data_IF_565951986455
#
_entry.id   IF_565951986455
#
_cell.length_a   1.000
_cell.length_b   1.000
_cell.length_c   1.000
_cell.angle_alpha   90.00
_cell.angle_beta   90.00
_cell.angle_gamma   90.00
#
_symmetry.space_group_name_H-M   'P 1'
#
loop_
_entity.id
_entity.type
_entity.pdbx_description
1 polymer ?
#
# COMPACT_ATOMS: atom_id res chain seq x y z
N UNK A 1 65.96 49.86 -7.70
CA UNK A 1 66.68 48.80 -8.04
C UNK A 1 65.54 48.12 -9.19
N UNK A 2 66.11 47.29 -10.06
CA UNK A 2 65.33 46.65 -11.51
C UNK A 2 64.40 46.04 -11.54
N UNK A 3 63.83 46.47 -12.81
CA UNK A 3 62.85 45.61 -13.24
C UNK A 3 63.27 44.06 -13.51
N UNK A 4 62.17 43.38 -14.36
CA UNK A 4 61.17 43.89 -15.37
C UNK A 4 59.41 42.89 -15.79
N UNK A 5 59.04 43.17 -16.31
CA UNK A 5 58.29 42.76 -17.40
C UNK A 5 57.68 41.54 -18.04
N UNK A 6 56.92 41.21 -18.37
CA UNK A 6 55.96 40.40 -19.13
C UNK A 6 55.20 39.11 -18.86
N UNK A 7 53.77 38.97 -18.82
CA UNK A 7 53.08 38.74 -20.36
C UNK A 7 51.74 39.44 -20.06
N UNK A 8 51.76 39.91 -21.47
CA UNK A 8 50.91 40.88 -22.25
C UNK A 8 49.23 39.69 -22.69
N UNK A 9 48.14 40.51 -23.21
CA UNK A 9 46.75 40.12 -22.96
C UNK A 9 46.56 39.72 -24.62
N UNK A 10 44.97 39.53 -24.63
CA UNK A 10 44.08 40.61 -25.65
C UNK A 10 42.69 40.59 -25.27
N UNK A 11 41.95 41.33 -25.17
CA UNK A 11 41.28 41.96 -25.98
C UNK A 11 39.52 41.63 -25.66
N UNK A 12 38.82 42.79 -25.80
CA UNK A 12 37.46 42.57 -26.44
C UNK A 12 36.43 42.11 -25.37
N UNK A 13 35.71 42.60 -24.32
CA UNK A 13 34.41 43.37 -24.94
C UNK A 13 33.29 42.87 -25.37
N UNK A 14 32.64 42.68 -24.18
CA UNK A 14 31.13 42.41 -24.59
C UNK A 14 30.52 42.34 -23.34
N UNK A 15 29.55 43.64 -22.77
CA UNK A 15 28.66 43.61 -21.65
C UNK A 15 27.73 43.10 -22.50
N UNK A 16 26.79 42.22 -21.58
CA UNK A 16 25.98 41.74 -22.52
C UNK A 16 24.16 42.86 -21.91
N UNK A 17 23.38 43.09 -22.86
CA UNK A 17 22.31 43.87 -22.45
C UNK A 17 21.22 43.44 -21.23
N UNK A 18 21.13 44.59 -20.26
CA UNK A 18 20.21 44.29 -19.30
C UNK A 18 18.59 43.83 -19.81
N UNK A 19 18.45 42.66 -19.53
CA UNK A 19 16.74 42.46 -19.91
C UNK A 19 16.80 41.01 -20.42
N UNK A 20 17.23 39.86 -19.62
CA UNK A 20 16.10 38.32 -20.05
C UNK A 20 15.74 38.40 -18.59
N UNK A 21 14.87 37.44 -17.90
CA UNK A 21 14.74 37.19 -16.82
C UNK A 21 15.50 35.98 -16.77
N UNK A 22 15.80 35.61 -15.28
CA UNK A 22 16.66 34.27 -15.49
C UNK A 22 16.01 33.54 -15.89
N UNK A 23 16.35 32.74 -16.92
CA UNK A 23 16.71 31.13 -17.72
C UNK A 23 16.26 30.08 -16.18
N UNK A 24 15.29 30.23 -15.90
CA UNK A 24 15.11 29.07 -15.07
C UNK A 24 16.46 27.94 -14.94
N UNK A 25 17.03 28.22 -14.00
CA UNK A 25 18.33 26.89 -13.92
C UNK A 25 17.41 25.46 -13.91
N UNK A 26 17.93 25.05 -15.62
CA UNK A 26 17.82 23.43 -15.40
C UNK A 26 18.51 22.65 -14.41
N UNK A 27 18.06 22.78 -13.17
CA UNK A 27 17.95 21.63 -12.67
C UNK A 27 18.36 20.72 -13.36
N UNK A 28 19.17 20.27 -14.06
CA UNK A 28 20.23 18.97 -14.41
C UNK A 28 19.14 17.89 -13.04
N UNK A 29 18.14 17.39 -12.99
CA UNK A 29 17.36 16.74 -12.40
C UNK A 29 18.27 15.24 -12.82
N UNK A 30 19.06 14.38 -11.64
CA UNK A 30 19.49 12.96 -11.48
C UNK A 30 18.23 12.53 -12.40
N UNK A 31 18.48 12.11 -13.63
CA UNK A 31 17.65 11.37 -14.08
C UNK A 31 16.98 10.39 -13.77
N UNK A 32 15.44 10.05 -13.67
CA UNK A 32 14.40 9.01 -13.08
C UNK A 32 15.00 8.05 -13.96
N UNK A 33 15.33 6.68 -13.30
CA UNK A 33 16.15 5.66 -14.06
C UNK A 33 15.64 4.55 -13.43
N UNK A 34 15.06 3.60 -13.34
CA UNK A 34 14.69 2.32 -13.35
C UNK A 34 16.15 1.80 -12.03
N UNK A 35 15.94 1.26 -11.41
CA UNK A 35 17.07 0.59 -10.62
C UNK A 35 16.88 -0.58 -10.77
N UNK A 36 17.93 -1.61 -10.54
CA UNK A 36 17.65 -2.77 -10.89
C UNK A 36 17.01 -4.05 -10.11
N UNK A 37 16.29 -3.08 -8.51
CA UNK A 37 15.39 -3.96 -7.82
C UNK A 37 14.06 -3.29 -8.40
N UNK A 38 13.51 -2.36 -8.97
CA UNK A 38 12.17 -1.60 -9.64
C UNK A 38 11.66 -3.33 -10.47
N UNK A 39 12.36 -3.62 -11.29
CA UNK A 39 11.78 -4.63 -11.90
C UNK A 39 11.09 -5.65 -11.21
N UNK A 40 11.90 -6.19 -10.18
CA UNK A 40 11.41 -7.75 -9.50
C UNK A 40 9.80 -6.93 -8.60
N UNK A 41 10.81 -5.61 -7.77
CA UNK A 41 9.39 -5.03 -6.75
C UNK A 41 8.17 -4.62 -7.80
N UNK A 42 8.18 -4.78 -9.41
CA UNK A 42 6.88 -4.25 -10.07
C UNK A 42 6.19 -5.80 -10.51
N UNK A 43 6.97 -6.36 -10.77
CA UNK A 43 6.72 -8.09 -10.95
C UNK A 43 5.61 -8.32 -9.92
N UNK A 44 6.48 -8.53 -8.51
CA UNK A 44 5.51 -8.40 -7.29
C UNK A 44 4.22 -8.02 -7.40
N UNK A 45 4.98 -6.59 -7.29
CA UNK A 45 3.26 -5.74 -6.67
C UNK A 45 1.98 -5.37 -8.11
N UNK A 46 2.45 -5.64 -9.44
CA UNK A 46 1.55 -6.05 -9.90
C UNK A 46 1.49 -7.51 -10.28
N UNK A 47 1.54 -8.59 -9.54
CA UNK A 47 1.56 -10.10 -9.77
C UNK A 47 2.32 -10.69 -10.82
N UNK A 48 2.68 -10.39 -12.09
CA UNK A 48 3.48 -11.10 -13.17
C UNK A 48 3.88 -12.33 -13.00
N UNK A 49 3.58 -13.38 -13.71
CA UNK A 49 3.95 -14.24 -13.48
C UNK A 49 5.68 -14.25 -13.78
N UNK A 50 6.34 -14.97 -13.56
CA UNK A 50 7.65 -15.66 -13.64
C UNK A 50 8.01 -16.31 -15.18
N UNK A 51 7.73 -16.01 -16.01
CA UNK A 51 7.50 -16.52 -17.29
C UNK A 51 8.73 -15.49 -18.33
N UNK A 52 9.42 -15.97 -19.26
CA UNK A 52 10.39 -15.16 -20.14
C UNK A 52 9.68 -14.64 -20.80
N UNK A 53 8.36 -15.09 -21.32
CA UNK A 53 7.30 -14.18 -21.84
C UNK A 53 6.72 -12.80 -21.03
N UNK A 54 6.69 -12.74 -19.91
CA UNK A 54 6.00 -11.71 -19.30
C UNK A 54 7.41 -10.91 -18.38
N UNK A 55 8.41 -11.37 -18.36
CA UNK A 55 9.45 -11.02 -18.00
C UNK A 55 9.98 -9.78 -19.00
N UNK A 56 10.09 -10.43 -20.57
CA UNK A 56 10.31 -9.61 -21.53
C UNK A 56 9.60 -8.63 -21.59
N UNK A 57 8.21 -8.07 -22.04
CA UNK A 57 6.97 -7.28 -21.54
C UNK A 57 7.64 -6.60 -20.60
N UNK A 58 7.70 -6.86 -19.42
CA UNK A 58 8.67 -5.79 -18.49
C UNK A 58 9.33 -5.09 -18.48
N UNK A 59 10.51 -5.67 -18.85
CA UNK A 59 11.44 -4.66 -19.24
C UNK A 59 11.61 -4.14 -20.38
N UNK A 60 10.51 -4.09 -21.67
CA UNK A 60 9.99 -3.28 -22.90
C UNK A 60 9.65 -2.42 -22.41
N UNK A 61 8.46 -2.47 -21.78
CA UNK A 61 7.56 -1.32 -20.82
C UNK A 61 8.48 -0.50 -20.55
N UNK A 62 8.95 -0.84 -18.94
CA UNK A 62 10.06 -0.29 -18.31
C UNK A 62 10.81 0.72 -19.26
N UNK A 63 11.66 -0.17 -19.94
CA UNK A 63 12.83 0.64 -21.05
C UNK A 63 11.67 1.87 -21.93
N UNK A 64 10.14 1.27 -22.44
CA UNK A 64 9.76 2.28 -23.26
C UNK A 64 9.21 3.60 -22.49
N UNK A 65 8.73 3.40 -20.88
CA UNK A 65 8.57 4.78 -20.09
C UNK A 65 9.85 5.69 -19.79
N UNK A 66 11.31 4.68 -19.96
CA UNK A 66 12.33 5.25 -19.56
C UNK A 66 12.64 6.43 -20.51
N UNK A 67 12.74 6.13 -21.58
CA UNK A 67 12.95 6.71 -23.48
C UNK A 67 11.66 7.44 -23.58
N UNK A 68 10.42 7.46 -23.60
CA UNK A 68 9.64 8.58 -23.80
C UNK A 68 8.74 9.34 -22.25
N UNK A 69 8.99 9.00 -21.09
CA UNK A 69 8.25 9.58 -20.30
C UNK A 69 9.32 9.63 -18.84
N UNK A 70 10.44 10.32 -19.11
CA UNK A 70 11.08 9.69 -17.82
C UNK A 70 11.00 10.36 -16.42
N UNK A 71 9.60 11.43 -16.59
CA UNK A 71 9.29 11.65 -15.19
C UNK A 71 8.23 10.47 -14.69
N UNK A 72 7.65 9.92 -15.63
CA UNK A 72 6.74 8.87 -15.38
C UNK A 72 7.54 7.89 -14.40
N UNK A 73 8.83 7.11 -14.58
CA UNK A 73 9.90 6.64 -13.69
C UNK A 73 9.92 7.46 -12.78
N UNK A 74 10.15 8.43 -11.95
CA UNK A 74 10.22 8.88 -10.72
C UNK A 74 8.78 8.37 -10.26
N UNK A 75 7.43 8.93 -10.36
CA UNK A 75 5.90 8.79 -10.34
C UNK A 75 6.10 7.39 -10.17
N UNK A 76 6.40 6.47 -10.96
CA UNK A 76 6.39 4.89 -10.42
C UNK A 76 7.12 4.09 -9.47
N UNK A 77 8.35 5.06 -9.39
CA UNK A 77 9.55 4.56 -8.25
C UNK A 77 8.90 4.98 -7.08
N UNK A 78 7.91 6.18 -7.09
CA UNK A 78 7.41 6.69 -5.69
C UNK A 78 6.22 6.06 -5.34
N UNK A 79 5.29 5.45 -6.20
CA UNK A 79 4.05 4.26 -5.85
C UNK A 79 4.83 3.36 -5.46
N UNK A 80 6.06 2.50 -6.08
CA UNK A 80 6.88 1.47 -5.62
C UNK A 80 7.34 1.14 -4.15
N UNK A 81 7.99 2.60 -3.78
CA UNK A 81 7.77 2.61 -2.49
C UNK A 81 6.96 3.22 -1.59
N UNK A 82 5.92 3.32 -2.06
CA UNK A 82 4.57 3.67 -0.59
C UNK A 82 3.85 2.18 -0.78
N UNK A 83 4.12 1.21 -2.05
CA UNK A 83 3.49 0.20 -1.56
C UNK A 83 4.34 -0.80 -0.16
N UNK A 84 5.35 -0.90 -0.74
CA UNK A 84 6.39 -1.18 0.49
C UNK A 84 6.40 -0.78 1.97
N UNK A 85 6.55 0.07 1.64
CA UNK A 85 5.51 1.06 2.95
C UNK A 85 4.17 0.53 3.69
N UNK A 86 3.89 0.29 2.94
CA UNK A 86 2.33 -0.26 3.34
C UNK A 86 1.92 -1.78 3.73
N UNK A 87 3.38 -2.18 2.85
CA UNK A 87 3.48 -3.81 3.35
C UNK A 87 4.36 -4.13 4.23
N UNK A 88 4.70 -3.12 4.92
CA UNK A 88 5.37 -3.13 6.26
C UNK A 88 4.75 -2.85 7.21
N UNK A 89 3.53 -1.88 7.34
CA UNK A 89 2.59 -1.91 8.20
C UNK A 89 1.60 -2.54 8.14
N UNK A 90 1.09 -3.71 7.02
CA UNK A 90 0.26 -5.05 7.03
C UNK A 90 1.21 -6.02 7.81
N UNK A 91 2.40 -6.17 7.69
CA UNK A 91 3.01 -7.35 8.11
C UNK A 91 3.36 -6.83 9.74
N UNK A 92 3.30 -5.51 10.22
CA UNK A 92 3.66 -4.77 11.80
C UNK A 92 1.95 -5.32 12.05
N UNK A 93 0.93 -5.39 11.97
CA UNK A 93 -0.54 -5.15 12.37
C UNK A 93 -0.38 -6.88 13.18
N UNK A 94 -0.50 -6.26 14.07
CA UNK A 94 -1.52 -7.70 15.23
C UNK A 94 -2.01 -8.85 14.64
N UNK A 95 -2.66 -9.78 15.41
CA UNK A 95 -3.29 -10.51 15.40
C UNK A 95 -4.87 -10.06 15.64
N UNK A 96 -4.87 -9.15 16.41
CA UNK A 96 -6.27 -8.93 17.06
C UNK A 96 -6.16 -7.10 16.06
N UNK A 97 -5.27 -6.65 15.66
CA UNK A 97 -6.08 -5.87 14.69
C UNK A 97 -6.46 -6.45 12.56
N UNK A 98 -5.61 -7.19 12.73
CA UNK A 98 -5.88 -8.29 11.48
C UNK A 98 -7.28 -8.50 11.48
N UNK A 99 -8.12 -9.05 12.90
CA UNK A 99 -8.98 -9.90 13.11
C UNK A 99 -10.04 -9.19 14.11
N UNK A 100 -10.19 -8.23 14.01
CA UNK A 100 -10.40 -7.17 15.61
C UNK A 100 -12.00 -7.45 15.18
N UNK A 101 -12.30 -7.47 16.23
CA UNK A 101 -14.04 -8.16 16.98
C UNK A 101 -14.13 -6.35 17.26
N UNK A 102 -15.01 -5.67 16.50
CA UNK A 102 -14.88 -3.89 16.91
C UNK A 102 -15.74 -3.53 18.06
N UNK A 103 -16.73 -5.09 18.30
CA UNK A 103 -17.46 -4.82 19.88
C UNK A 103 -16.93 -6.51 20.63
N UNK A 104 -16.82 -6.93 21.62
CA UNK A 104 -16.78 -8.09 22.65
C UNK A 104 -18.09 -7.60 23.87
N UNK A 105 -18.76 -8.36 23.72
CA UNK A 105 -20.26 -7.70 24.65
C UNK A 105 -19.93 -9.63 25.46
N UNK A 106 -19.01 -9.20 26.72
CA UNK A 106 -19.38 -10.28 27.46
C UNK A 106 -20.62 -9.88 27.88
N UNK A 107 -21.98 -10.79 27.39
CA UNK A 107 -23.23 -10.92 28.34
C UNK A 107 -23.26 -11.77 29.64
N UNK A 108 -22.20 -10.78 30.65
CA UNK A 108 -21.73 -11.69 31.54
C UNK A 108 -22.58 -10.43 32.97
N UNK A 109 -23.66 -11.15 33.00
CA UNK A 109 -24.65 -9.83 34.00
C UNK A 109 -25.44 -9.01 33.79
N UNK A 110 -26.53 -9.06 32.98
CA UNK A 110 -27.58 -8.57 32.69
C UNK A 110 -28.51 -8.32 34.71
N UNK A 111 -27.95 -7.75 35.60
CA UNK A 111 -28.61 -8.19 36.43
C UNK A 111 -28.75 -9.10 37.53
N UNK A 112 -27.94 -9.35 38.97
CA UNK A 112 -28.16 -10.19 39.84
C UNK A 112 -29.69 -10.60 40.37
N UNK A 113 -30.51 -10.93 39.01
CA UNK A 113 -31.61 -11.03 39.07
C UNK A 113 -31.55 -12.31 39.85
N UNK A 114 -31.75 -12.25 41.03
CA UNK A 114 -32.72 -13.91 41.79
C UNK A 114 -33.81 -13.78 41.95
N UNK A 115 -34.29 -15.80 40.81
CA UNK A 115 -35.12 -16.27 40.28
C UNK A 115 -36.16 -16.14 41.63
N UNK A 116 -37.41 -15.09 41.05
CA UNK A 116 -38.75 -14.87 41.80
C UNK A 116 -39.80 -15.38 41.28
N UNK A 117 -40.38 -16.72 41.30
CA UNK A 117 -39.84 -17.84 43.04
C UNK A 117 -38.88 -18.30 42.78
N UNK A 118 -37.73 -18.54 43.73
CA UNK A 118 -36.51 -19.13 44.22
C UNK A 118 -37.14 -20.86 43.72
N UNK A 119 -36.08 -21.68 42.74
CA UNK A 119 -35.96 -22.27 42.98
C UNK A 119 -36.00 -23.84 44.01
N UNK A 120 -36.70 -24.56 43.97
CA UNK A 120 -37.58 -25.34 44.67
C UNK A 120 -36.68 -26.73 44.99
N UNK A 121 -35.89 -27.14 44.19
CA UNK A 121 -35.66 -28.35 43.98
C UNK A 121 -33.55 -27.99 43.61
N UNK A 122 -32.87 -29.09 43.98
CA UNK A 122 -31.37 -28.84 43.94
C UNK A 122 -30.94 -29.09 42.32
N UNK A 123 -31.90 -29.40 41.47
CA UNK A 123 -31.61 -29.74 39.89
C UNK A 123 -31.83 -28.26 39.29
N UNK A 124 -33.07 -27.56 40.02
CA UNK A 124 -33.34 -26.09 39.43
C UNK A 124 -32.33 -25.47 39.62
N UNK A 125 -31.76 -25.22 40.84
CA UNK A 125 -30.52 -24.93 41.36
C UNK A 125 -29.06 -24.74 40.05
N UNK A 126 -29.13 -26.02 40.12
CA UNK A 126 -27.73 -26.67 38.92
C UNK A 126 -28.10 -25.56 37.73
N UNK A 127 -29.24 -26.01 37.23
CA UNK A 127 -29.58 -25.77 35.65
C UNK A 127 -29.57 -24.10 35.65
N UNK A 128 -30.22 -23.44 36.88
CA UNK A 128 -29.69 -21.95 37.16
C UNK A 128 -28.40 -21.55 37.16
N UNK A 129 -27.73 -22.29 37.78
CA UNK A 129 -26.20 -22.51 37.94
C UNK A 129 -25.59 -22.45 36.48
N UNK A 130 -25.76 -23.55 35.46
CA UNK A 130 -25.21 -23.77 34.11
C UNK A 130 -25.66 -22.49 33.47
N UNK A 131 -26.89 -21.63 33.67
CA UNK A 131 -27.72 -20.72 33.05
C UNK A 131 -26.78 -19.48 32.90
N UNK A 132 -26.03 -19.40 33.99
CA UNK A 132 -25.14 -18.37 34.69
C UNK A 132 -23.45 -18.53 33.91
N UNK A 133 -23.72 -19.61 33.86
CA UNK A 133 -21.87 -19.72 33.48
C UNK A 133 -21.52 -19.99 32.18
N UNK A 134 -23.04 -19.81 31.22
CA UNK A 134 -22.64 -19.68 30.03
C UNK A 134 -22.56 -18.25 29.52
N UNK A 135 -21.57 -18.19 29.26
CA UNK A 135 -20.85 -16.40 28.97
C UNK A 135 -21.07 -16.81 27.26
N UNK A 136 -22.05 -16.26 27.31
CA UNK A 136 -22.33 -15.23 25.66
C UNK A 136 -21.72 -14.39 25.64
N UNK A 137 -20.72 -15.14 24.73
CA UNK A 137 -19.98 -13.53 24.08
C UNK A 137 -20.50 -12.82 23.08
N UNK A 138 -20.68 -12.14 22.79
CA UNK A 138 -21.34 -12.19 21.20
C UNK A 138 -20.35 -10.47 20.84
N UNK A 139 -19.74 -12.01 19.72
CA UNK A 139 -19.35 -11.08 18.45
C UNK A 139 -19.95 -10.45 17.43
N UNK A 140 -19.59 -8.85 17.57
CA UNK A 140 -20.66 -8.44 16.46
C UNK A 140 -19.73 -7.93 15.73
N UNK A 141 -19.63 -8.53 14.28
CA UNK A 141 -18.93 -7.63 13.31
C UNK A 141 -19.85 -6.98 12.60
N UNK A 142 -19.13 -5.64 13.20
CA UNK A 142 -19.60 -3.95 13.22
C UNK A 142 -19.79 -3.78 11.55
N UNK A 143 -21.25 -3.13 11.35
CA UNK A 143 -21.83 -2.23 10.38
C UNK A 143 -20.58 -0.99 10.39
N UNK A 144 -19.92 -0.94 11.03
CA UNK A 144 -19.32 1.00 11.36
C UNK A 144 -18.27 0.91 10.48
N UNK A 145 -17.61 0.25 9.96
CA UNK A 145 -16.37 0.27 8.90
C UNK A 145 -15.70 -0.42 8.83
N UNK A 146 -14.77 -0.33 7.15
CA UNK A 146 -13.37 -1.66 7.25
C UNK A 146 -12.37 -1.66 8.18
N UNK A 147 -12.14 -2.62 8.62
CA UNK A 147 -10.76 -3.06 9.51
C UNK A 147 -9.63 -2.66 8.99
N UNK A 148 -8.34 -1.67 9.73
CA UNK A 148 -7.55 -1.28 9.22
C UNK A 148 -6.63 -2.45 8.13
N UNK A 149 -6.51 -3.54 7.96
CA UNK A 149 -6.01 -4.04 7.29
C UNK A 149 -6.92 -4.39 5.80
N UNK A 150 -8.20 -4.05 5.93
CA UNK A 150 -8.97 -3.40 4.67
C UNK A 150 -8.79 -1.98 4.09
N UNK A 151 -8.74 -1.26 5.12
CA UNK A 151 -7.69 0.21 4.49
C UNK A 151 -7.16 0.37 4.00
N UNK A 152 -5.57 -0.96 4.54
CA UNK A 152 -4.19 -0.59 4.24
C UNK A 152 -3.96 -1.36 2.95
N UNK A 153 -4.94 -2.40 2.51
CA UNK A 153 -5.11 -3.04 1.11
C UNK A 153 -5.95 -2.17 -0.08
N UNK A 154 -6.90 -1.52 0.46
CA UNK A 154 -7.34 -0.62 -0.41
C UNK A 154 -6.49 0.74 -0.94
N UNK A 155 -5.26 1.07 -0.02
CA UNK A 155 -4.87 2.23 -0.60
C UNK A 155 -3.62 1.26 -1.15
N UNK A 156 -3.09 0.58 -0.83
CA UNK A 156 -2.32 -0.66 -1.61
C UNK A 156 -2.91 -0.84 -2.77
N UNK A 157 -3.75 -1.70 -3.44
CA UNK A 157 -4.63 -1.37 -5.16
C UNK A 157 -4.67 -0.13 -5.10
N UNK A 158 -4.67 1.08 -4.84
CA UNK A 158 -4.78 2.52 -5.35
C UNK A 158 -3.89 2.45 -6.18
N UNK A 159 -2.70 2.48 -5.56
CA UNK A 159 -0.74 2.38 -5.89
C UNK A 159 -0.75 1.76 -7.35
N UNK A 160 -1.40 0.80 -6.81
CA UNK A 160 -1.20 -0.37 -8.33
C UNK A 160 -1.81 0.11 -9.50
N UNK A 161 -3.43 0.42 -8.66
CA UNK A 161 -3.79 0.90 -9.90
C UNK A 161 -3.16 2.01 -10.89
N UNK A 162 -2.52 2.96 -10.02
CA UNK A 162 -1.59 4.23 -10.69
C UNK A 162 -0.18 3.48 -11.27
N UNK A 163 0.02 2.65 -10.99
CA UNK A 163 1.65 1.82 -11.84
C UNK A 163 0.65 1.14 -12.95
N UNK A 164 -0.69 0.70 -13.38
CA UNK A 164 -0.72 -0.21 -14.33
C UNK A 164 -1.09 1.36 -15.49
N UNK A 165 -1.56 2.23 -15.04
CA UNK A 165 -1.84 3.45 -15.79
C UNK A 165 -0.72 4.48 -16.64
N UNK A 166 0.54 3.91 -15.55
CA UNK A 166 1.49 4.31 -16.23
C UNK A 166 2.26 3.41 -16.97
N UNK A 167 2.15 1.95 -16.98
CA UNK A 167 2.74 0.81 -17.56
C UNK A 167 1.39 0.12 -18.47
N UNK A 168 0.77 0.49 -19.29
CA UNK A 168 -0.58 -0.16 -19.87
C UNK A 168 -0.63 -1.49 -20.00
N UNK A 169 0.59 -1.95 -20.91
CA UNK A 169 0.71 -2.93 -21.57
C UNK A 169 0.98 -3.95 -20.35
N UNK A 170 1.36 -4.13 -19.56
CA UNK A 170 1.46 -4.65 -18.13
C UNK A 170 0.03 -5.02 -17.44
N UNK A 171 -1.36 -4.51 -17.94
CA UNK A 171 -2.11 -5.07 -16.79
C UNK A 171 -2.59 -6.12 -17.76
N UNK A 172 -2.18 -6.37 -18.92
CA UNK A 172 -2.62 -7.97 -19.58
C UNK A 172 -1.96 -9.11 -18.94
N UNK A 173 -1.20 -9.09 -18.20
CA UNK A 173 -0.11 -10.19 -17.30
C UNK A 173 -0.18 -9.94 -15.89
N UNK A 174 -1.24 -9.14 -15.28
CA UNK A 174 -1.64 -9.03 -13.99
C UNK A 174 -2.39 -10.53 -13.56
N UNK A 175 -1.87 -11.72 -13.13
CA UNK A 175 -3.15 -12.47 -12.27
C UNK A 175 -3.60 -11.30 -11.58
N UNK A 176 -4.79 -10.92 -11.59
CA UNK A 176 -5.56 -10.28 -10.78
C UNK A 176 -6.26 -11.55 -9.43
N UNK A 177 -6.08 -11.42 -8.58
CA UNK A 177 -6.31 -12.56 -7.54
C UNK A 177 -8.13 -12.67 -7.72
N UNK A 178 -8.36 -13.96 -8.17
CA UNK A 178 -9.90 -14.45 -8.20
C UNK A 178 -10.02 -14.35 -6.94
N UNK A 179 -11.18 -13.74 -6.09
CA UNK A 179 -11.65 -14.07 -4.97
C UNK A 179 -11.90 -15.20 -4.91
N UNK A 180 -11.12 -15.64 -3.51
CA UNK A 180 -11.16 -17.34 -3.41
C UNK A 180 -12.49 -17.73 -2.76
N UNK A 181 -13.41 -16.92 -2.94
CA UNK A 181 -14.92 -16.81 -2.20
C UNK A 181 -16.17 -16.71 -3.74
N UNK A 182 -15.33 -16.98 -4.79
CA UNK A 182 -16.50 -16.79 -5.75
C UNK A 182 -16.93 -18.46 -6.28
N UNK A 183 -17.10 -19.11 -4.93
CA UNK A 183 -18.04 -20.02 -4.94
C UNK A 183 -20.09 -19.58 -4.53
N UNK A 184 -20.90 -20.33 -5.33
CA UNK A 184 -22.07 -20.09 -5.20
C UNK A 184 -22.64 -20.80 -3.98
N UNK A 185 -22.91 -19.60 -2.62
CA UNK A 185 -23.36 -20.68 -1.14
C UNK A 185 -24.61 -21.56 -1.97
N UNK A 186 -24.65 -22.56 -1.80
CA UNK A 186 -25.30 -23.66 -2.32
C UNK A 186 -26.43 -23.58 -0.41
N UNK A 187 -27.04 -22.89 -0.24
CA UNK A 187 -27.89 -23.29 0.97
C UNK A 187 -28.58 -24.52 0.48
N UNK A 188 -28.57 -25.47 1.33
CA UNK A 188 -28.67 -26.46 1.07
C UNK A 188 -30.34 -26.65 2.38
#
# INVERSE_FOLDING_TARGET
>A
MSLPCCKKPPSIGSCPPPGEPPRSAELSAPGCRWRPEDAEVLRIALSIPVTAAALSALQREMASLEIHYPVGVCTAQGHLEAITALHQQLAALTPAELNAPIRRRRKGVAGGVVPNPLPLSKLDVVEYATELLLEESDTEWSAEGPSAAVVLSRQRAVHIEQLVLLLPRLANWRLTDTDPFQGRLVRG
#
